data_IF_884546613352
#
_entry.id   IF_884546613352
#
_cell.length_a   1.000
_cell.length_b   1.000
_cell.length_c   1.000
_cell.angle_alpha   90.00
_cell.angle_beta   90.00
_cell.angle_gamma   90.00
#
_symmetry.space_group_name_H-M   'P 1'
#
loop_
_entity.id
_entity.type
_entity.pdbx_description
1 polymer ?
#
# COMPACT_ATOMS: atom_id res chain seq x y z
N UNK A 1 -3.74 -1.79 -4.38
CA UNK A 1 -3.95 -0.47 -3.69
C UNK A 1 -3.36 0.17 -2.75
N UNK A 2 -2.92 0.13 -2.30
CA UNK A 2 -1.71 0.75 -1.33
C UNK A 2 -1.71 2.54 -0.90
N UNK A 3 -2.85 2.54 0.33
CA UNK A 3 -2.49 4.57 0.44
C UNK A 3 -2.51 4.65 1.89
N UNK A 4 -3.04 5.80 1.98
CA UNK A 4 -3.20 6.18 4.07
C UNK A 4 -4.62 5.64 4.45
N UNK A 5 -5.75 5.52 3.04
CA UNK A 5 -6.83 4.87 3.77
C UNK A 5 -7.29 3.33 3.23
N UNK A 6 -6.15 2.93 2.80
CA UNK A 6 -6.59 1.72 1.99
C UNK A 6 -5.45 0.64 1.35
N UNK A 7 -5.87 -0.61 2.05
CA UNK A 7 -4.37 -1.75 1.25
C UNK A 7 -5.09 -2.72 1.04
N UNK A 8 -5.30 -2.83 -0.28
CA UNK A 8 -6.22 -4.19 -1.08
C UNK A 8 -5.61 -4.68 -2.34
N UNK A 9 -5.49 -5.66 -2.13
CA UNK A 9 -5.14 -6.80 -3.80
C UNK A 9 -6.79 -6.88 -4.26
N UNK A 10 -6.42 -6.84 -5.19
CA UNK A 10 -7.68 -6.59 -6.56
C UNK A 10 -7.04 -7.65 -7.82
N UNK A 11 -7.95 -8.70 -8.16
CA UNK A 11 -7.69 -9.43 -9.65
C UNK A 11 -8.81 -8.22 -10.58
N UNK A 12 -7.94 -8.18 -11.38
CA UNK A 12 -8.44 -7.25 -12.50
C UNK A 12 -8.38 -7.61 -13.86
N UNK A 13 -10.01 -7.97 -14.07
CA UNK A 13 -9.69 -8.73 -15.71
C UNK A 13 -10.03 -8.52 -16.46
N UNK A 14 -10.67 -7.50 -16.29
CA UNK A 14 -10.75 -5.79 -17.47
C UNK A 14 -11.17 -4.50 -16.52
N UNK A 15 -11.13 -3.43 -17.27
CA UNK A 15 -11.60 -2.30 -16.24
C UNK A 15 -13.14 -2.51 -15.82
N UNK A 16 -13.94 -2.33 -15.33
CA UNK A 16 -15.33 -2.16 -14.14
C UNK A 16 -15.43 -3.94 -13.82
N UNK A 17 -14.18 -4.58 -14.27
CA UNK A 17 -14.65 -6.08 -13.38
C UNK A 17 -13.48 -6.37 -12.41
N UNK A 18 -13.62 -6.17 -11.13
CA UNK A 18 -12.87 -6.00 -10.16
C UNK A 18 -12.93 -7.31 -8.99
N UNK A 19 -12.16 -8.11 -8.33
CA UNK A 19 -12.00 -8.98 -7.83
C UNK A 19 -11.11 -9.09 -6.49
N UNK A 20 -12.08 -8.43 -5.60
CA UNK A 20 -11.15 -8.49 -3.92
C UNK A 20 -10.50 -9.73 -3.58
N UNK A 21 -9.55 -10.02 -3.46
CA UNK A 21 -8.85 -10.85 -3.11
C UNK A 21 -8.27 -10.80 -1.62
N UNK A 22 -7.91 -9.68 -1.11
CA UNK A 22 -7.83 -9.70 0.00
C UNK A 22 -7.76 -8.00 0.71
N UNK A 23 -8.00 -7.77 1.85
CA UNK A 23 -7.45 -6.54 2.53
C UNK A 23 -7.43 -6.47 3.89
N UNK A 24 -6.56 -5.05 4.15
CA UNK A 24 -6.14 -4.92 5.98
C UNK A 24 -7.51 -5.38 6.50
N UNK A 25 -7.27 -5.70 7.52
CA UNK A 25 -8.09 -6.25 8.57
C UNK A 25 -8.57 -4.68 9.98
N UNK A 26 -7.61 -3.82 9.52
CA UNK A 26 -7.32 -3.06 10.53
C UNK A 26 -6.89 -1.88 10.01
N UNK A 27 -5.30 -1.13 10.28
CA UNK A 27 -4.81 0.40 9.82
C UNK A 27 -4.09 -0.44 8.17
N UNK A 28 -4.76 0.78 7.36
CA UNK A 28 -4.03 0.98 6.26
C UNK A 28 -2.74 0.64 6.31
N UNK A 29 -1.78 0.57 5.20
CA UNK A 29 0.03 0.53 5.34
C UNK A 29 0.25 2.21 5.61
N UNK A 30 -0.43 3.23 4.72
CA UNK A 30 -0.33 4.21 4.80
C UNK A 30 -0.50 4.96 5.69
N UNK A 31 -1.78 4.56 6.76
CA UNK A 31 -2.08 5.04 8.11
C UNK A 31 -0.93 4.46 9.10
N UNK A 32 -0.57 2.92 9.22
CA UNK A 32 0.45 2.55 10.05
C UNK A 32 1.90 3.67 9.90
N UNK A 33 2.48 4.31 8.83
CA UNK A 33 3.25 5.25 8.54
C UNK A 33 3.13 6.06 9.03
N UNK A 34 1.97 6.60 9.10
CA UNK A 34 1.56 8.33 10.06
C UNK A 34 1.49 8.32 10.96
N UNK A 35 0.85 7.01 11.65
CA UNK A 35 0.56 6.42 13.22
C UNK A 35 2.43 6.77 13.60
N UNK A 36 2.65 5.53 13.02
CA UNK A 36 4.19 5.44 13.42
C UNK A 36 5.34 6.65 13.65
N UNK A 37 4.95 7.45 12.26
CA UNK A 37 5.67 8.88 12.08
C UNK A 37 5.62 9.82 13.20
N UNK A 38 3.79 10.19 13.64
CA UNK A 38 3.86 10.50 14.63
C UNK A 38 4.12 10.30 15.68
N UNK A 39 4.03 8.77 16.13
CA UNK A 39 4.71 8.81 17.44
C UNK A 39 5.99 8.69 17.57
N UNK A 40 7.11 9.01 16.83
CA UNK A 40 8.57 9.22 16.86
C UNK A 40 8.29 10.73 16.31
N UNK A 41 7.50 11.37 16.77
CA UNK A 41 7.37 13.36 16.59
C UNK A 41 8.43 13.58 15.09
N UNK A 42 7.99 13.08 14.23
CA UNK A 42 7.79 13.51 12.89
C UNK A 42 6.60 14.13 12.75
N UNK A 43 7.18 15.02 11.23
CA UNK A 43 5.40 16.24 11.02
C UNK A 43 4.94 14.97 10.30
N UNK A 44 3.81 16.08 9.79
CA UNK A 44 2.47 15.25 9.01
C UNK A 44 2.58 16.04 7.27
N UNK A 45 2.41 15.29 6.65
CA UNK A 45 2.24 13.83 6.12
C UNK A 45 3.65 12.96 6.77
N UNK A 46 3.28 11.94 7.18
CA UNK A 46 4.55 11.04 8.49
C UNK A 46 4.88 9.99 7.15
N UNK A 47 4.41 9.66 6.22
CA UNK A 47 5.29 8.62 5.18
C UNK A 47 6.12 8.39 4.96
N UNK A 48 6.39 9.96 3.89
CA UNK A 48 7.35 10.31 3.43
C UNK A 48 8.93 10.46 4.62
N UNK A 49 8.14 11.40 5.50
CA UNK A 49 9.41 11.47 6.48
C UNK A 49 9.95 10.11 7.19
N UNK A 50 9.03 9.55 7.44
CA UNK A 50 9.30 8.57 7.94
C UNK A 50 10.58 7.76 7.26
N UNK A 51 10.06 7.27 5.87
CA UNK A 51 10.56 7.19 4.50
C UNK A 51 12.09 7.06 4.49
N UNK A 52 12.43 8.66 4.30
CA UNK A 52 13.44 9.61 4.40
C UNK A 52 14.46 9.17 5.62
N UNK A 53 13.50 9.05 6.68
CA UNK A 53 14.32 8.31 7.77
C UNK A 53 14.94 7.58 8.01
N UNK A 54 14.30 6.18 7.44
CA UNK A 54 14.67 5.20 7.21
C UNK A 54 16.04 4.96 6.46
N UNK A 55 16.41 5.98 5.88
CA UNK A 55 17.36 5.47 4.32
C UNK A 55 18.82 6.31 5.38
N UNK A 56 18.25 6.47 6.48
CA UNK A 56 19.60 6.24 7.81
C UNK A 56 19.84 5.52 8.50
N UNK A 57 19.07 4.63 8.48
CA UNK A 57 18.97 3.47 9.54
C UNK A 57 20.07 2.22 8.95
N UNK A 58 20.68 1.72 9.81
CA UNK A 58 21.00 0.30 9.79
C UNK A 58 20.25 -1.07 9.55
N UNK A 59 20.32 -1.27 8.19
CA UNK A 59 19.50 -2.93 7.83
C UNK A 59 19.60 -4.19 9.40
N UNK A 60 18.38 -4.15 9.68
CA UNK A 60 18.42 -5.43 10.83
C UNK A 60 18.79 -5.27 11.82
N UNK A 61 19.08 -4.17 11.89
CA UNK A 61 19.44 -3.52 13.96
C UNK A 61 18.25 -3.58 14.84
N UNK A 62 17.08 -3.39 14.12
CA UNK A 62 15.57 -3.74 14.54
C UNK A 62 14.83 -4.54 13.61
N UNK A 63 13.95 -5.37 13.99
CA UNK A 63 13.17 -6.49 13.53
C UNK A 63 12.04 -6.73 14.07
N UNK A 64 11.08 -6.49 13.36
CA UNK A 64 9.28 -6.43 14.01
C UNK A 64 8.91 -7.26 12.76
N UNK A 65 7.56 -7.94 13.37
CA UNK A 65 7.16 -8.92 12.67
C UNK A 65 6.39 -8.60 11.39
N UNK A 66 6.18 -9.58 10.25
CA UNK A 66 5.67 -9.62 9.59
C UNK A 66 3.94 -9.84 9.64
N UNK A 67 3.07 -8.90 9.61
CA UNK A 67 1.90 -9.34 9.93
C UNK A 67 1.21 -10.86 9.04
N UNK A 68 0.65 -11.53 9.41
CA UNK A 68 -0.12 -12.70 8.66
C UNK A 68 0.53 -13.08 7.52
N UNK A 69 2.07 -13.31 7.88
CA UNK A 69 2.85 -13.59 6.28
C UNK A 69 3.07 -15.64 6.95
N UNK A 70 3.06 -15.47 8.44
CA UNK A 70 3.02 -16.88 8.55
C UNK A 70 1.65 -17.81 8.48
N UNK A 71 1.19 -17.43 8.06
CA UNK A 71 -0.40 -18.07 7.63
C UNK A 71 -1.15 -18.29 6.02
N UNK A 72 -1.65 -18.95 5.80
CA UNK A 72 -2.69 -18.59 4.56
C UNK A 72 -3.32 -17.26 4.12
N UNK A 73 -3.99 -17.07 2.99
CA UNK A 73 -4.90 -16.34 3.03
C UNK A 73 -3.96 -14.54 2.41
N UNK A 74 -4.81 -13.95 1.96
CA UNK A 74 -4.46 -12.52 1.50
C UNK A 74 -4.47 -11.14 2.18
N UNK A 75 -4.85 -11.30 3.20
CA UNK A 75 -5.09 -10.43 4.52
C UNK A 75 -4.30 -9.88 4.99
N UNK A 76 -3.87 -8.48 5.42
CA UNK A 76 -3.06 -7.52 5.75
C UNK A 76 -3.89 -7.37 7.59
N UNK A 77 -2.67 -6.82 8.27
CA UNK A 77 -2.78 -6.42 9.65
C UNK A 77 -1.45 -5.59 9.57
N UNK A 78 -1.54 -3.86 10.64
CA UNK A 78 -0.31 -3.06 10.51
C UNK A 78 -0.49 -2.49 11.42
N UNK A 79 -1.65 -2.75 12.49
CA UNK A 79 -1.52 -1.90 14.02
C UNK A 79 -1.14 -2.13 15.11
N UNK A 80 -0.84 -3.55 14.66
CA UNK A 80 0.31 -4.21 15.97
C UNK A 80 1.89 -4.04 15.38
N UNK A 81 2.16 -2.93 14.69
CA UNK A 81 3.03 -2.64 13.90
C UNK A 81 3.44 -1.39 15.51
N UNK A 82 2.95 -0.25 15.49
CA UNK A 82 2.91 0.78 15.57
C UNK A 82 3.13 0.59 17.20
N UNK A 83 2.79 -0.66 17.86
CA UNK A 83 2.47 -1.03 19.31
C UNK A 83 4.37 -1.75 19.32
N UNK A 84 4.86 -2.38 18.05
CA UNK A 84 6.38 -2.95 18.30
C UNK A 84 7.51 -1.70 18.04
N UNK A 85 6.69 -0.79 17.34
CA UNK A 85 7.77 0.29 17.26
C UNK A 85 8.11 1.28 18.92
N UNK A 86 6.29 1.68 19.03
CA UNK A 86 6.64 2.18 20.78
C UNK A 86 7.38 1.30 21.53
N UNK A 87 7.27 -0.04 22.06
CA UNK A 87 8.06 -0.79 22.86
C UNK A 87 9.75 -0.28 22.64
N UNK A 88 10.10 -0.65 21.61
CA UNK A 88 11.29 -0.59 20.94
C UNK A 88 11.86 1.42 21.14
N UNK A 89 11.05 1.93 20.84
CA UNK A 89 11.94 3.17 20.93
C UNK A 89 11.68 3.43 22.36
N UNK A 90 10.52 3.42 23.45
CA UNK A 90 10.35 3.38 24.52
C UNK A 90 11.81 2.87 25.08
N UNK A 91 12.15 1.46 24.88
CA UNK A 91 13.06 0.89 25.32
C UNK A 91 14.79 1.36 25.04
N UNK A 92 14.60 1.93 24.02
CA UNK A 92 15.99 2.48 23.46
C UNK A 92 16.48 3.28 24.00
N UNK A 93 17.78 3.94 23.81
CA UNK A 93 18.64 5.21 24.01
C UNK A 93 18.28 6.51 23.14
N UNK A 94 16.99 6.21 22.66
CA UNK A 94 16.26 7.14 22.23
C UNK A 94 17.32 8.58 21.31
N UNK A 95 18.33 7.82 20.74
CA UNK A 95 19.73 8.44 19.91
C UNK A 95 19.02 9.04 18.09
N UNK A 96 19.44 9.93 17.57
CA UNK A 96 19.52 10.27 16.18
C UNK A 96 19.33 8.65 15.31
N UNK A 97 20.62 7.83 15.56
CA UNK A 97 20.67 6.40 14.87
C UNK A 97 19.51 5.76 14.89
N UNK A 98 19.73 4.92 16.46
CA UNK A 98 18.45 4.35 16.99
C UNK A 98 17.14 4.67 16.33
N UNK A 99 16.31 6.54 16.71
CA UNK A 99 15.90 6.75 15.95
C UNK A 99 15.32 6.03 14.00
N UNK A 100 16.37 6.20 13.66
CA UNK A 100 16.44 6.03 11.82
C UNK A 100 16.51 4.23 12.07
N UNK A 101 16.99 4.02 12.68
CA UNK A 101 17.35 1.88 12.82
C UNK A 101 15.72 1.30 12.93
N UNK A 102 15.00 2.29 13.81
CA UNK A 102 13.88 1.62 13.93
C UNK A 102 12.54 1.88 12.94
N UNK A 103 13.04 3.47 12.31
CA UNK A 103 11.66 3.59 11.46
C UNK A 103 12.86 2.55 10.12
N UNK A 104 13.89 2.61 9.76
CA UNK A 104 14.01 0.98 9.06
C UNK A 104 13.81 0.24 9.17
N UNK A 105 13.48 -0.58 10.21
CA UNK A 105 13.31 -1.88 10.63
C UNK A 105 11.83 -2.12 10.36
N UNK A 106 11.10 -0.59 10.67
CA UNK A 106 9.83 -0.59 10.17
C UNK A 106 9.16 -0.47 8.74
N UNK A 107 10.40 0.18 7.83
CA UNK A 107 9.75 0.45 6.80
C UNK A 107 10.09 -1.17 6.22
N UNK A 108 10.75 -2.15 6.69
CA UNK A 108 11.62 -3.09 6.12
C UNK A 108 10.33 -4.43 6.11
N UNK A 109 9.56 -4.08 7.45
CA UNK A 109 8.47 -5.12 7.36
C UNK A 109 7.30 -4.66 6.88
N UNK A 110 6.88 -3.86 6.86
CA UNK A 110 6.01 -3.62 5.83
C UNK A 110 6.01 -3.29 4.89
N UNK A 111 7.08 -3.17 4.23
CA UNK A 111 7.23 -3.75 2.38
C UNK A 111 7.82 -5.26 2.22
N UNK A 112 8.24 -5.71 3.22
CA UNK A 112 8.72 -7.47 3.08
C UNK A 112 6.43 -8.16 3.14
N UNK A 113 5.81 -7.33 4.03
CA UNK A 113 4.78 -8.29 4.87
C UNK A 113 3.99 -7.82 2.50
N UNK A 114 3.61 -6.56 2.48
CA UNK A 114 3.26 -6.08 1.16
C UNK A 114 3.53 -7.41 -0.17
N UNK A 115 5.14 -7.38 -0.25
CA UNK A 115 5.50 -7.85 -1.01
C UNK A 115 5.42 -9.73 -1.22
N UNK A 116 5.25 -10.17 0.23
CA UNK A 116 4.95 -11.55 0.15
C UNK A 116 3.59 -11.46 0.03
N UNK A 117 2.89 -10.82 0.46
CA UNK A 117 1.50 -10.90 -0.11
C UNK A 117 1.06 -10.65 -1.45
N UNK A 118 1.60 -9.92 -1.96
CA UNK A 118 1.74 -9.41 -3.94
C UNK A 118 1.82 -10.56 -4.32
N UNK A 119 3.01 -11.69 -3.93
CA UNK A 119 3.43 -12.58 -4.68
C UNK A 119 2.29 -13.78 -4.68
N UNK A 120 1.68 -13.99 -3.37
CA UNK A 120 0.71 -15.08 -2.99
C UNK A 120 -0.19 -14.64 -4.14
N UNK A 121 -0.58 -13.60 -3.87
CA UNK A 121 -1.78 -12.57 -4.92
C UNK A 121 -1.63 -12.99 -6.40
N UNK A 122 -0.76 -12.80 -7.00
CA UNK A 122 0.23 -13.10 -8.49
C UNK A 122 -0.36 -14.51 -8.77
N UNK A 123 0.32 -15.84 -7.76
CA UNK A 123 -0.38 -16.97 -7.92
C UNK A 123 -1.47 -17.50 -7.40
N UNK A 124 -2.10 -16.51 -6.68
CA UNK A 124 -3.53 -16.92 -6.24
C UNK A 124 -4.82 -16.63 -7.89
N UNK A 125 -4.32 -15.72 -8.45
CA UNK A 125 -4.89 -15.01 -9.71
C UNK A 125 -3.68 -15.53 -11.69
N UNK A 126 -3.00 -16.06 -11.10
CA UNK A 126 -2.43 -16.55 -12.23
C UNK A 126 -1.87 -15.63 -13.04
N UNK A 127 -1.66 -14.88 -12.49
CA UNK A 127 -0.87 -13.67 -13.37
C UNK A 127 0.26 -13.37 -12.81
N UNK A 128 0.79 -12.62 -13.97
CA UNK A 128 2.49 -12.34 -13.85
C UNK A 128 2.90 -10.82 -13.74
N UNK A 129 1.27 -9.54 -14.00
CA UNK A 129 1.63 -8.73 -13.95
C UNK A 129 1.13 -8.09 -12.50
N UNK A 130 1.53 -6.93 -11.68
CA UNK A 130 1.21 -6.46 -10.94
C UNK A 130 1.06 -5.06 -11.07
N UNK A 131 0.32 -4.14 -10.89
CA UNK A 131 -0.50 -3.16 -11.14
C UNK A 131 -0.30 -2.36 -9.43
N UNK A 132 0.55 -1.07 -9.06
CA UNK A 132 0.56 -0.48 -7.70
C UNK A 132 0.34 0.61 -8.09
N UNK A 133 -1.22 0.83 -7.01
CA UNK A 133 -1.96 2.31 -7.09
C UNK A 133 -1.52 2.71 -5.69
N UNK A 134 -1.85 4.14 -5.68
CA UNK A 134 -1.99 4.61 -4.20
C UNK A 134 -0.75 5.26 -3.61
N UNK A 135 -0.73 6.28 -2.26
CA UNK A 135 0.37 7.20 -2.09
C UNK A 135 1.49 6.58 -1.38
N UNK A 136 1.11 5.16 -0.80
CA UNK A 136 2.46 4.28 -0.45
C UNK A 136 3.63 3.83 -1.74
N UNK A 137 2.02 3.53 -2.92
CA UNK A 137 3.60 2.97 -4.44
C UNK A 137 4.25 4.03 -4.82
N UNK A 138 4.46 5.46 -4.09
CA UNK A 138 5.84 6.02 -4.15
C UNK A 138 6.52 5.83 -3.08
N UNK A 139 6.44 4.79 -2.21
CA UNK A 139 7.98 4.71 -1.46
C UNK A 139 8.91 4.02 -1.99
N UNK A 140 9.70 4.20 -2.32
CA UNK A 140 11.37 3.60 -2.77
C UNK A 140 11.74 2.13 -2.91
N UNK A 141 11.47 2.08 -1.39
CA UNK A 141 11.64 0.54 -1.42
C UNK A 141 10.86 -0.42 -1.24
N UNK A 142 10.26 0.06 -1.50
CA UNK A 142 8.52 -0.88 -1.61
C UNK A 142 8.57 -0.92 -3.53
N UNK A 143 8.58 -0.09 -4.01
CA UNK A 143 8.97 -0.20 -5.33
C UNK A 143 10.09 -1.20 -6.09
N UNK A 144 11.49 -0.68 -5.21
CA UNK A 144 12.39 -1.33 -5.46
C UNK A 144 12.35 -3.44 -4.81
N UNK A 145 11.56 -3.56 -3.97
CA UNK A 145 11.41 -4.98 -3.59
C UNK A 145 10.22 -5.66 -4.43
N UNK A 146 9.39 -4.73 -4.91
CA UNK A 146 8.50 -5.29 -6.04
C UNK A 146 8.73 -5.76 -7.20
N UNK A 147 9.60 -4.81 -7.68
CA UNK A 147 10.32 -5.15 -8.90
C UNK A 147 11.44 -6.33 -8.66
N UNK A 148 12.30 -6.71 -7.67
CA UNK A 148 12.93 -7.55 -7.61
C UNK A 148 11.90 -9.20 -7.63
N UNK A 149 11.06 -9.03 -6.87
CA UNK A 149 9.88 -10.02 -6.27
C UNK A 149 9.37 -10.14 -7.91
N UNK A 150 8.68 -9.53 -8.65
CA UNK A 150 8.28 -9.54 -9.90
C UNK A 150 9.70 -10.42 -11.15
N UNK A 151 10.37 -9.80 -10.77
CA UNK A 151 11.61 -10.31 -12.24
C UNK A 151 12.25 -11.52 -11.60
N UNK A 152 12.30 -12.11 -10.24
CA UNK A 152 12.41 -13.02 -9.75
C UNK A 152 11.54 -14.38 -10.36
N UNK A 153 9.91 -14.07 -10.51
CA UNK A 153 8.60 -15.04 -10.88
C UNK A 153 8.57 -14.26 -12.55
N UNK A 154 9.65 -14.23 -13.30
CA UNK A 154 9.66 -13.78 -14.84
C UNK A 154 8.19 -13.04 -15.14
N UNK A 155 8.05 -12.11 -14.27
CA UNK A 155 6.59 -10.70 -13.99
C UNK A 155 7.37 -9.75 -14.55
N UNK A 156 6.34 -9.11 -14.49
CA UNK A 156 6.13 -7.00 -14.48
C UNK A 156 5.67 -6.73 -13.22
N UNK A 157 6.27 -5.68 -12.82
CA UNK A 157 5.00 -4.49 -12.00
C UNK A 157 5.19 -2.94 -12.51
N UNK A 158 4.28 -2.50 -12.62
CA UNK A 158 3.65 -1.17 -12.94
C UNK A 158 3.69 -0.51 -12.05
N UNK A 159 3.83 0.78 -12.05
CA UNK A 159 3.86 1.92 -10.91
C UNK A 159 3.21 2.91 -11.59
N UNK A 160 2.36 4.13 -11.90
CA UNK A 160 2.37 5.44 -11.72
C UNK A 160 3.73 6.19 -11.57
N UNK A 161 3.56 7.47 -12.55
CA UNK A 161 4.60 8.69 -12.01
C UNK A 161 4.51 8.51 -10.62
N UNK A 162 5.36 9.02 -9.70
CA UNK A 162 5.02 9.70 -8.47
C UNK A 162 4.46 10.63 -7.85
N UNK A 163 4.20 11.73 -8.96
CA UNK A 163 3.38 12.93 -9.16
C UNK A 163 1.73 12.72 -9.43
N UNK A 164 1.48 11.03 -9.73
CA UNK A 164 -0.01 10.72 -10.30
C UNK A 164 -0.16 9.37 -9.22
N UNK A 165 1.02 9.11 -7.61
CA UNK A 165 0.40 8.22 -6.87
C UNK A 165 -0.74 8.64 -5.80
N UNK A 166 -0.52 10.06 -5.80
CA UNK A 166 -1.63 10.17 -4.59
C UNK A 166 -2.85 10.72 -5.80
N UNK A 167 -4.31 10.66 -5.12
CA UNK A 167 -5.44 11.51 -5.85
C UNK A 167 -5.09 12.69 -7.01
N UNK A 168 -5.94 12.44 -8.06
CA UNK A 168 -6.19 13.63 -8.92
C UNK A 168 -6.90 13.86 -9.62
N UNK A 169 -7.26 14.69 -10.61
CA UNK A 169 -8.39 14.71 -11.34
C UNK A 169 -7.99 14.07 -12.41
N UNK A 170 -6.99 13.84 -13.01
CA UNK A 170 -6.78 12.72 -14.23
C UNK A 170 -7.23 11.53 -13.96
N UNK A 171 -6.83 10.82 -13.18
CA UNK A 171 -7.37 10.08 -12.67
C UNK A 171 -8.85 9.21 -12.89
N UNK A 172 -9.72 10.50 -12.30
CA UNK A 172 -11.17 10.53 -12.07
C UNK A 172 -11.86 10.96 -13.55
N UNK A 173 -11.20 12.11 -14.50
CA UNK A 173 -11.05 12.52 -15.68
C UNK A 173 -11.25 11.30 -16.66
N UNK A 174 -10.04 10.49 -16.87
CA UNK A 174 -9.85 9.07 -17.66
C UNK A 174 -11.16 7.82 -17.12
N UNK A 175 -10.70 7.83 -16.13
CA UNK A 175 -12.22 6.39 -15.40
C UNK A 175 -13.33 7.58 -16.24
N UNK A 176 -13.90 8.68 -16.15
CA UNK A 176 -14.90 9.09 -16.65
C UNK A 176 -15.64 8.87 -18.09
N UNK A 177 -14.07 9.54 -18.90
CA UNK A 177 -14.33 9.37 -20.73
C UNK A 177 -13.98 7.88 -20.64
N UNK A 178 -13.23 6.56 -20.33
CA UNK A 178 -13.46 5.49 -20.66
C UNK A 178 -15.02 4.82 -20.27
N UNK A 179 -15.98 5.66 -19.49
CA UNK A 179 -17.45 5.16 -19.11
C UNK A 179 -18.32 5.96 -19.93
N UNK A 180 -17.83 6.80 -20.64
CA UNK A 180 -18.96 7.66 -21.55
C UNK A 180 -18.66 6.81 -22.62
N UNK A 181 -17.36 6.70 -23.40
CA UNK A 181 -17.40 5.76 -24.19
C UNK A 181 -18.13 4.33 -24.55
N UNK A 182 -17.82 3.76 -23.59
CA UNK A 182 -18.94 2.71 -23.43
C UNK A 182 -20.43 2.96 -22.82
N UNK A 183 -20.80 4.11 -22.96
CA UNK A 183 -22.32 4.50 -23.05
C UNK A 183 -23.07 4.56 -21.53
N UNK A 184 -22.03 4.51 -20.91
CA UNK A 184 -22.48 4.65 -19.24
C UNK A 184 -22.50 5.78 -18.68
N UNK A 185 -23.40 6.43 -18.84
CA UNK A 185 -23.89 7.90 -18.55
C UNK A 185 -25.02 8.38 -17.56
N UNK A 186 -25.25 8.95 -16.37
CA UNK A 186 -26.60 9.20 -16.13
C UNK A 186 -27.86 9.76 -17.11
N UNK A 187 -28.85 9.40 -16.46
CA UNK A 187 -29.93 9.63 -17.51
C UNK A 187 -30.73 11.11 -16.80
N UNK A 188 -30.16 11.71 -15.47
CA UNK A 188 -30.67 12.60 -15.05
C UNK A 188 -29.46 13.28 -14.58
N UNK A 189 -29.76 14.39 -14.03
CA UNK A 189 -28.50 15.52 -13.22
C UNK A 189 -28.31 15.14 -11.85
N UNK A 190 -29.09 14.13 -11.36
CA UNK A 190 -29.09 13.79 -9.91
C UNK A 190 -27.56 13.09 -9.90
N UNK A 191 -26.69 13.81 -8.78
CA UNK A 191 -26.07 12.97 -8.28
C UNK A 191 -26.23 12.21 -6.84
N UNK A 192 -25.98 10.76 -6.88
CA UNK A 192 -26.00 10.01 -5.88
C UNK A 192 -24.36 9.91 -5.05
N UNK A 193 -24.37 10.26 -4.10
CA UNK A 193 -22.86 9.67 -3.43
C UNK A 193 -23.01 8.82 -2.33
N UNK A 194 -22.05 7.35 -2.76
CA UNK A 194 -21.97 5.79 -2.01
C UNK A 194 -20.67 6.37 -1.59
N UNK A 195 -20.53 6.50 -0.05
CA UNK A 195 -19.28 6.46 0.96
C UNK A 195 -18.48 5.58 0.53
N UNK A 196 -18.88 4.12 0.86
CA UNK A 196 -17.98 2.94 1.17
C UNK A 196 -18.68 2.26 -0.57
N UNK A 197 -18.40 2.35 -1.49
CA UNK A 197 -18.44 2.01 -2.85
C UNK A 197 -17.66 0.58 -3.02
N UNK A 198 -18.14 -0.45 -2.73
CA UNK A 198 -17.63 -2.12 -3.46
C UNK A 198 -17.87 -1.79 -4.81
N UNK A 199 -16.35 -2.08 -5.22
CA UNK A 199 -15.45 -2.33 -6.40
C UNK A 199 -16.57 -3.15 -7.37
N UNK A 200 -16.37 -4.39 -6.27
CA UNK A 200 -16.66 -5.22 -7.05
C UNK A 200 -18.48 -5.22 -7.59
N UNK A 201 -19.32 -4.44 -7.29
CA UNK A 201 -20.96 -3.84 -7.60
C UNK A 201 -20.51 -2.63 -8.97
N UNK A 202 -19.25 -2.06 -9.21
CA UNK A 202 -18.88 -1.71 -10.48
C UNK A 202 -19.15 -2.48 -11.95
N UNK A 203 -20.24 -1.63 -12.80
CA UNK A 203 -20.39 -1.98 -13.88
C UNK A 203 -19.15 -2.21 -14.52
N UNK A 204 -19.28 -3.33 -15.79
CA UNK A 204 -18.21 -3.25 -16.77
C UNK A 204 -18.11 -2.43 -17.60
N UNK A 205 -16.67 -2.03 -18.00
CA UNK A 205 -16.62 -1.25 -19.26
C UNK A 205 -16.14 -1.64 -20.63
#
# INVERSE_FOLDING_TARGET
>A
LVSGGHTQLVAVDRIGQYRLLGETLDDAAGEAFDKTAKLMGLPYPGGPQLAALAEAGTPGTYRFARPMTDRPGLDFSFSGLKTQVLLAWRDSDQSAQTRADIARGFEDAVVDTLAIKCARALDAAGCDTLIVAGGVGANKRLREKLQAMAQQRGGRVCFPPPALCTDNGAMIAFAGALRLQAGQHNADEAIAVTPRWDMGTLPAV
#
